data_IF_489501527335
#
_entry.id   IF_489501527335
#
_cell.length_a   1.000
_cell.length_b   1.000
_cell.length_c   1.000
_cell.angle_alpha   90.00
_cell.angle_beta   90.00
_cell.angle_gamma   90.00
#
_symmetry.space_group_name_H-M   'P 1'
#
loop_
_entity.id
_entity.type
_entity.pdbx_description
1 polymer ?
#
# COMPACT_ATOMS: atom_id res chain seq x y z
N UNK A 1 -11.64 8.91 -0.46
CA UNK A 1 -9.98 8.78 0.17
C UNK A 1 -10.59 8.28 1.08
N UNK A 2 -11.25 7.56 2.28
CA UNK A 2 -11.90 6.99 3.16
C UNK A 2 -11.67 5.39 2.49
N UNK A 3 -12.36 4.91 1.85
CA UNK A 3 -12.50 3.64 1.26
C UNK A 3 -10.88 3.20 0.66
N UNK A 4 -9.91 4.35 0.24
CA UNK A 4 -8.46 3.95 -0.65
C UNK A 4 -7.83 3.57 0.38
N UNK A 5 -7.80 4.21 1.92
CA UNK A 5 -6.85 4.14 3.19
C UNK A 5 -7.32 2.77 3.60
N UNK A 6 -8.81 2.12 3.29
CA UNK A 6 -9.76 0.83 4.06
C UNK A 6 -8.74 -0.09 3.31
N UNK A 7 -8.77 0.03 2.42
CA UNK A 7 -8.45 -1.20 1.41
C UNK A 7 -6.70 -1.79 2.20
N UNK A 8 -5.92 -0.99 2.08
CA UNK A 8 -4.83 -1.14 3.19
C UNK A 8 -5.09 -1.57 4.49
N UNK A 9 -5.75 -1.01 5.58
CA UNK A 9 -5.74 -1.27 6.60
C UNK A 9 -6.64 -2.16 7.74
N UNK A 10 -7.62 -2.79 6.56
CA UNK A 10 -8.56 -4.26 5.84
C UNK A 10 -7.05 -5.49 6.12
N UNK A 11 -6.42 -5.21 5.51
CA UNK A 11 -5.30 -5.92 5.10
C UNK A 11 -3.91 -6.26 6.23
N UNK A 12 -3.82 -5.17 6.69
CA UNK A 12 -3.04 -5.32 7.41
C UNK A 12 -3.02 -4.72 8.61
N UNK A 13 -2.08 -4.56 9.84
CA UNK A 13 -2.03 -3.70 10.91
C UNK A 13 -2.21 -2.16 11.10
N UNK A 14 -2.20 -1.30 9.52
CA UNK A 14 -1.75 -0.17 9.80
C UNK A 14 -3.79 0.55 10.20
N UNK A 15 -3.60 1.79 10.88
CA UNK A 15 -4.75 2.55 11.18
C UNK A 15 -4.47 3.57 10.58
N UNK A 16 -5.60 4.37 9.97
CA UNK A 16 -5.55 5.60 9.35
C UNK A 16 -6.61 6.50 10.70
N UNK A 17 -6.43 7.69 10.86
CA UNK A 17 -7.22 8.87 11.71
C UNK A 17 -7.41 9.97 10.90
N UNK A 18 -8.39 10.59 10.29
CA UNK A 18 -8.67 11.62 9.57
C UNK A 18 -8.34 12.63 10.73
N UNK A 19 -7.90 14.04 10.72
CA UNK A 19 -7.54 15.19 11.42
C UNK A 19 -8.36 15.80 10.67
N UNK A 20 -10.11 16.09 11.97
CA UNK A 20 -10.54 17.23 11.46
C UNK A 20 -10.12 18.48 10.80
N UNK A 21 -10.66 19.18 9.65
CA UNK A 21 -10.16 20.75 9.27
C UNK A 21 -10.15 21.51 10.16
N UNK A 22 -11.59 21.51 11.58
CA UNK A 22 -11.05 22.44 12.57
C UNK A 22 -9.97 22.58 13.51
N UNK A 23 -9.53 21.19 13.45
CA UNK A 23 -8.26 20.88 14.55
C UNK A 23 -7.37 21.30 14.13
N UNK A 24 -6.68 21.98 14.52
CA UNK A 24 -5.14 22.43 14.49
C UNK A 24 -4.26 21.29 15.04
N UNK A 25 -3.31 20.53 14.73
CA UNK A 25 -2.75 19.80 15.45
C UNK A 25 -1.60 20.08 15.96
N UNK A 26 -0.89 19.69 16.97
CA UNK A 26 0.48 20.33 17.51
C UNK A 26 1.52 19.79 17.52
N UNK A 27 1.25 18.19 16.58
CA UNK A 27 2.20 17.38 15.83
C UNK A 27 1.57 17.69 14.21
N UNK A 28 2.40 17.70 13.58
CA UNK A 28 2.23 17.84 11.87
C UNK A 28 1.45 16.26 11.58
N UNK A 29 0.57 15.79 10.33
CA UNK A 29 0.26 15.17 10.27
C UNK A 29 1.01 13.80 9.67
N UNK A 30 1.14 12.71 9.49
CA UNK A 30 1.50 11.58 9.17
C UNK A 30 1.88 11.81 7.40
N UNK A 31 0.20 12.13 6.95
CA UNK A 31 -0.06 12.08 5.66
C UNK A 31 -0.63 13.03 5.15
N UNK A 32 -0.19 13.83 4.14
CA UNK A 32 -0.94 15.48 3.51
C UNK A 32 -1.23 14.73 2.33
N UNK A 33 -2.29 15.34 1.96
CA UNK A 33 -2.82 14.91 0.82
C UNK A 33 -3.65 16.43 -0.02
N UNK A 34 -2.66 16.82 -1.13
CA UNK A 34 -3.51 17.88 -2.06
C UNK A 34 -3.54 17.94 -3.17
N UNK A 35 -4.60 18.42 -4.00
CA UNK A 35 -4.43 18.60 -5.33
C UNK A 35 -4.25 20.10 -5.76
N UNK A 36 -2.68 19.62 -7.05
CA UNK A 36 -1.73 20.84 -6.99
C UNK A 36 -1.62 20.92 -8.56
N UNK A 37 -1.08 22.09 -9.04
CA UNK A 37 -1.23 22.37 -10.17
C UNK A 37 0.46 22.91 -10.97
N UNK A 38 0.75 22.05 -12.08
CA UNK A 38 2.04 22.51 -12.69
C UNK A 38 3.10 22.30 -11.40
N UNK A 39 3.67 23.74 -11.40
CA UNK A 39 5.19 23.88 -10.54
C UNK A 39 4.43 23.97 -9.16
N UNK A 40 5.05 23.01 -7.98
CA UNK A 40 3.77 23.25 -6.85
C UNK A 40 5.05 22.78 -5.62
N UNK A 41 6.06 23.81 -6.27
CA UNK A 41 7.90 23.74 -4.84
C UNK A 41 7.95 22.46 -4.17
N UNK A 42 7.94 21.34 -4.57
CA UNK A 42 8.49 19.68 -4.28
C UNK A 42 9.53 19.48 -5.31
N UNK A 43 9.48 20.17 -6.73
CA UNK A 43 10.44 20.15 -7.62
C UNK A 43 10.05 18.43 -8.49
N UNK A 44 8.59 18.50 -8.55
CA UNK A 44 8.26 17.26 -9.17
C UNK A 44 6.37 17.84 -9.92
N UNK A 45 7.03 18.79 -10.97
CA UNK A 45 6.27 19.75 -11.65
C UNK A 45 4.88 18.31 -12.53
N UNK A 46 3.48 18.99 -12.07
CA UNK A 46 3.11 18.05 -12.86
C UNK A 46 2.82 18.30 -14.69
N UNK A 47 2.39 18.05 -15.50
CA UNK A 47 2.18 18.45 -16.93
C UNK A 47 0.77 18.51 -17.21
N UNK A 48 -0.06 18.79 -16.73
CA UNK A 48 -1.25 18.87 -16.79
C UNK A 48 -1.76 17.79 -17.62
N UNK A 49 -3.00 17.99 -18.71
CA UNK A 49 -4.07 16.58 -18.56
C UNK A 49 -3.33 15.72 -19.95
N UNK A 50 -3.11 14.19 -18.84
CA UNK A 50 -2.44 12.92 -19.37
C UNK A 50 -1.10 13.09 -19.02
N UNK A 51 -0.29 12.13 -18.32
CA UNK A 51 0.90 12.09 -17.84
C UNK A 51 1.64 11.50 -16.50
N UNK A 52 1.66 12.39 -15.71
CA UNK A 52 1.84 12.09 -14.31
C UNK A 52 0.37 12.69 -13.77
N UNK A 53 -0.35 11.38 -13.83
CA UNK A 53 -1.61 12.05 -12.15
C UNK A 53 -1.73 12.09 -11.29
N UNK A 54 -0.49 11.78 -10.23
CA UNK A 54 -0.25 11.76 -9.15
C UNK A 54 1.24 11.32 -8.40
N UNK A 55 1.25 12.01 -7.61
CA UNK A 55 2.82 11.52 -6.92
C UNK A 55 2.69 11.56 -5.43
N UNK A 56 3.05 10.38 -4.75
CA UNK A 56 3.58 10.42 -3.02
C UNK A 56 4.87 10.51 -2.80
N UNK A 57 4.91 10.67 -2.06
CA UNK A 57 6.38 10.73 -0.83
C UNK A 57 6.42 9.70 0.03
N UNK A 58 7.47 8.84 0.01
CA UNK A 58 7.78 7.61 0.73
C UNK A 58 7.64 7.83 2.67
N UNK A 59 7.23 7.07 3.59
CA UNK A 59 6.49 7.55 4.67
C UNK A 59 6.88 8.43 5.67
N UNK A 60 8.30 8.88 5.49
CA UNK A 60 9.09 10.01 6.43
C UNK A 60 8.17 11.24 5.85
N UNK A 61 7.91 11.34 4.42
CA UNK A 61 7.51 12.54 3.80
C UNK A 61 6.50 12.90 3.99
N UNK A 62 5.60 11.99 3.57
CA UNK A 62 4.00 11.35 3.62
C UNK A 62 2.68 12.27 2.86
N UNK A 63 3.29 13.62 1.85
CA UNK A 63 2.68 14.37 1.10
C UNK A 63 2.60 12.74 -0.21
N UNK A 64 1.67 13.51 -0.54
CA UNK A 64 0.42 12.82 -1.73
C UNK A 64 -0.15 13.90 -2.41
N UNK A 65 0.09 14.20 -3.55
CA UNK A 65 -0.53 14.95 -4.73
C UNK A 65 -0.89 14.53 -5.58
N UNK A 66 -2.43 14.71 -6.16
CA UNK A 66 -2.95 14.64 -7.40
C UNK A 66 -2.73 15.93 -8.74
N UNK A 67 -2.55 15.37 -9.68
CA UNK A 67 -2.64 16.41 -10.76
C UNK A 67 -4.11 17.21 -10.54
N UNK A 68 -4.81 18.41 -10.60
CA UNK A 68 -5.90 19.49 -10.25
C UNK A 68 -6.21 19.38 -11.66
N UNK A 69 -5.22 19.06 -12.49
CA UNK A 69 -5.73 19.73 -14.07
C UNK A 69 -6.47 18.05 -15.02
N UNK A 70 -5.74 16.89 -14.00
CA UNK A 70 -6.60 15.75 -14.57
C UNK A 70 -8.42 15.53 -14.86
N UNK A 71 -8.91 15.11 -15.98
CA UNK A 71 -10.42 14.51 -15.25
C UNK A 71 -10.40 13.43 -14.59
N UNK A 72 -10.64 13.82 -13.33
CA UNK A 72 -11.01 12.67 -12.48
C UNK A 72 -12.51 12.42 -11.94
N UNK A 73 -12.45 10.80 -12.50
CA UNK A 73 -13.37 10.05 -12.25
C UNK A 73 -13.63 8.76 -11.46
N UNK A 74 -14.95 8.85 -10.81
CA UNK A 74 -14.83 7.69 -10.09
C UNK A 74 -15.10 6.40 -10.04
N UNK A 75 -16.01 6.47 -11.56
CA UNK A 75 -17.37 5.25 -11.95
C UNK A 75 -17.53 5.14 -13.40
N UNK A 76 -16.22 5.63 -14.28
CA UNK A 76 -16.35 6.02 -15.23
C UNK A 76 -15.18 5.89 -16.06
N UNK A 77 -15.14 4.72 -17.21
CA UNK A 77 -14.02 4.55 -18.28
C UNK A 77 -13.48 5.88 -18.84
N UNK A 78 -13.87 6.87 -18.71
CA UNK A 78 -13.78 8.11 -19.09
C UNK A 78 -12.63 8.57 -17.77
N UNK A 79 -11.58 9.69 -18.43
CA UNK A 79 -10.61 9.93 -17.24
C UNK A 79 -9.79 9.48 -16.62
N UNK A 80 -9.55 9.73 -15.30
CA UNK A 80 -8.25 9.29 -14.43
C UNK A 80 -9.40 8.69 -13.14
N UNK A 81 -9.20 7.37 -12.59
CA UNK A 81 -10.50 6.93 -11.85
C UNK A 81 -9.46 8.09 -10.72
N UNK A 82 -9.69 8.18 -9.85
CA UNK A 82 -9.14 8.73 -8.37
C UNK A 82 -9.32 7.92 -7.38
N UNK A 83 -9.87 6.70 -7.00
CA UNK A 83 -9.86 5.45 -5.95
C UNK A 83 -9.07 4.63 -6.36
N UNK A 84 -8.43 4.15 -7.38
CA UNK A 84 -7.46 3.33 -7.95
C UNK A 84 -6.40 4.20 -8.11
N UNK A 85 -6.28 5.56 -8.56
CA UNK A 85 -4.71 6.10 -8.15
C UNK A 85 -4.78 6.21 -6.94
N UNK A 86 -5.60 6.60 -5.91
CA UNK A 86 -5.65 7.01 -4.41
C UNK A 86 -4.74 5.91 -4.02
N UNK A 87 -5.68 4.40 -3.91
CA UNK A 87 -5.30 3.26 -3.38
C UNK A 87 -3.48 3.41 -4.00
N UNK A 88 -3.13 3.36 -5.26
CA UNK A 88 -1.84 2.76 -5.53
C UNK A 88 -0.78 3.94 -4.55
N UNK A 89 -0.81 4.87 -4.94
CA UNK A 89 -0.20 6.19 -3.89
C UNK A 89 -0.08 6.20 -2.92
N UNK A 90 -1.48 5.39 -2.06
CA UNK A 90 -1.35 5.38 -0.20
C UNK A 90 -0.36 3.79 -0.40
N UNK A 91 -0.37 3.35 -1.50
CA UNK A 91 0.40 2.20 -1.18
C UNK A 91 2.22 2.68 -1.00
N UNK A 92 2.63 3.49 -1.99
CA UNK A 92 3.96 4.24 -1.71
C UNK A 92 3.95 5.29 -0.77
N UNK A 93 2.78 5.80 0.15
CA UNK A 93 2.88 6.54 1.33
C UNK A 93 2.90 5.08 2.85
N UNK A 94 2.82 3.89 2.10
CA UNK A 94 3.06 2.94 3.55
C UNK A 94 4.69 2.54 2.56
N UNK A 95 5.20 2.76 2.12
CA UNK A 95 6.74 2.39 1.67
C UNK A 95 6.44 0.99 0.98
N UNK A 96 5.65 1.19 0.05
CA UNK A 96 6.08 -0.46 -0.91
C UNK A 96 5.91 0.14 -2.28
N UNK A 97 6.58 -0.31 -3.21
CA UNK A 97 7.57 -0.08 -4.20
C UNK A 97 6.46 -1.16 -5.35
N UNK A 98 6.58 -0.33 -6.89
CA UNK A 98 5.76 -1.00 -7.83
C UNK A 98 5.92 -2.82 -7.66
N UNK A 99 4.83 -2.80 -8.00
CA UNK A 99 4.85 -4.43 -8.25
C UNK A 99 5.02 -4.11 -10.23
N UNK A 100 5.28 -6.30 -10.37
CA UNK A 100 5.48 -5.92 -11.70
C UNK A 100 3.92 -7.21 -12.26
N UNK A 101 3.25 -7.47 -11.33
CA UNK A 101 2.20 -7.89 -11.72
C UNK A 101 1.25 -7.10 -11.93
N UNK A 102 0.35 -7.18 -13.60
CA UNK A 102 -0.15 -6.54 -13.48
C UNK A 102 -1.66 -6.37 -12.79
N UNK A 103 -2.19 -7.25 -12.05
CA UNK A 103 -3.47 -7.28 -11.25
C UNK A 103 -3.08 -6.52 -9.97
N UNK A 104 -1.75 -6.44 -9.61
CA UNK A 104 -1.97 -5.63 -8.64
C UNK A 104 -2.41 -4.13 -8.50
N UNK A 105 -2.48 -3.61 -7.18
CA UNK A 105 -2.54 -2.04 -7.04
C UNK A 105 -1.45 -1.36 -7.16
N UNK A 106 -0.41 -1.96 -6.93
CA UNK A 106 1.15 -1.36 -7.11
C UNK A 106 1.48 -1.35 -8.54
N UNK A 107 0.74 -2.10 -9.43
CA UNK A 107 1.65 -1.91 -10.80
C UNK A 107 1.56 -0.44 -11.49
N UNK A 108 3.38 -0.66 -11.82
CA UNK A 108 3.55 0.89 -12.16
C UNK A 108 3.09 1.59 -13.60
N UNK A 109 1.68 0.91 -14.33
CA UNK A 109 1.70 1.51 -15.50
C UNK A 109 -0.29 1.79 -15.50
N UNK A 110 -0.52 2.81 -16.45
CA UNK A 110 -1.57 3.38 -15.93
C UNK A 110 -2.87 2.44 -16.02
N UNK A 111 -3.62 2.33 -15.34
CA UNK A 111 -4.83 1.42 -15.45
C UNK A 111 -6.10 1.58 -16.05
N UNK A 112 -6.79 0.88 -16.62
CA UNK A 112 -8.45 1.55 -17.11
C UNK A 112 -9.53 1.21 -15.86
N UNK A 113 -10.45 2.08 -15.78
CA UNK A 113 -10.87 1.79 -14.54
C UNK A 113 -11.94 0.44 -14.71
N UNK A 114 -11.97 -0.29 -13.57
CA UNK A 114 -12.29 -1.65 -13.20
C UNK A 114 -13.54 -1.41 -12.11
N UNK A 115 -14.54 -1.77 -12.17
CA UNK A 115 -15.17 -1.67 -11.10
C UNK A 115 -15.75 -2.44 -9.88
N UNK A 116 -14.53 -3.55 -10.29
CA UNK A 116 -14.15 -4.52 -9.51
C UNK A 116 -12.68 -4.80 -8.44
N UNK A 117 -12.33 -3.51 -8.77
CA UNK A 117 -11.00 -3.34 -8.56
C UNK A 117 -11.32 -4.03 -6.62
N UNK A 118 -10.22 -4.38 -6.57
CA UNK A 118 -9.07 -5.01 -5.13
C UNK A 118 -8.19 -4.75 -5.07
N UNK A 119 -6.78 -5.09 -4.02
CA UNK A 119 -5.64 -5.76 -3.50
C UNK A 119 -5.54 -6.69 -4.15
N UNK A 120 -4.80 -6.91 -4.88
CA UNK A 120 -4.01 -8.00 -5.42
C UNK A 120 -3.12 -8.95 -4.34
N UNK A 121 -3.09 -10.17 -4.72
CA UNK A 121 -2.22 -10.80 -3.84
C UNK A 121 -0.50 -10.66 -3.20
N UNK A 122 -0.47 -9.59 -4.42
CA UNK A 122 0.83 -9.56 -3.89
C UNK A 122 1.04 -8.14 -3.43
N UNK A 123 0.27 -7.23 -3.41
CA UNK A 123 -0.09 -6.01 -2.73
C UNK A 123 -0.05 -6.18 -1.23
N UNK A 124 -1.12 -7.42 -1.27
CA UNK A 124 -1.44 -8.17 0.52
C UNK A 124 -0.03 -8.67 1.10
N UNK A 125 0.58 -9.21 0.21
CA UNK A 125 1.93 -10.03 1.05
C UNK A 125 2.70 -8.83 1.35
N UNK A 126 2.95 -7.81 -0.05
CA UNK A 126 3.58 -6.89 0.45
C UNK A 126 3.68 -5.57 1.76
N UNK A 127 2.43 -5.42 1.87
CA UNK A 127 1.69 -4.93 2.93
C UNK A 127 1.90 -5.27 4.17
N UNK A 128 1.79 -6.77 4.70
CA UNK A 128 2.04 -7.56 5.48
C UNK A 128 3.46 -7.72 5.76
N UNK A 129 4.25 -7.85 5.15
CA UNK A 129 5.36 -7.72 5.72
C UNK A 129 6.24 -6.86 6.57
N UNK A 130 5.19 -5.23 6.16
CA UNK A 130 5.96 -4.17 6.52
C UNK A 130 4.81 -4.24 7.75
N UNK A 131 3.69 -4.11 7.84
CA UNK A 131 2.15 -3.94 8.88
C UNK A 131 2.00 -5.24 9.31
N UNK A 132 2.45 -6.52 9.59
CA UNK A 132 1.57 -7.62 10.01
C UNK A 132 0.06 -7.76 10.38
N UNK A 133 -1.00 -8.13 9.85
CA UNK A 133 -2.36 -8.20 10.81
C UNK A 133 -2.01 -9.10 12.06
N UNK A 134 -2.29 -8.77 12.91
CA UNK A 134 -2.25 -9.68 14.15
C UNK A 134 -3.44 -10.43 14.35
N UNK A 135 -3.52 -11.67 14.49
CA UNK A 135 -4.34 -12.90 14.26
C UNK A 135 -4.78 -13.33 12.69
N UNK A 136 -3.70 -12.95 11.86
CA UNK A 136 -3.33 -14.09 10.97
C UNK A 136 -1.94 -15.01 11.46
N UNK A 137 -2.76 -16.12 11.89
CA UNK A 137 -1.36 -16.90 12.25
C UNK A 137 -0.20 -17.02 11.27
N UNK A 138 0.39 -16.69 11.69
CA UNK A 138 1.73 -17.59 11.27
C UNK A 138 1.58 -18.59 12.68
N UNK A 139 1.13 -19.89 12.03
CA UNK A 139 1.74 -20.79 12.62
C UNK A 139 2.74 -20.54 11.76
N UNK A 140 4.32 -20.77 12.28
CA UNK A 140 5.23 -21.24 12.07
C UNK A 140 4.62 -22.91 11.63
N UNK A 141 4.74 -23.79 10.68
CA UNK A 141 5.03 -24.97 10.98
C UNK A 141 6.15 -25.07 10.96
N UNK A 142 6.33 -25.71 11.99
CA UNK A 142 7.73 -26.19 12.67
C UNK A 142 7.57 -27.60 12.21
N UNK A 143 8.27 -28.47 11.50
CA UNK A 143 7.83 -29.69 11.04
C UNK A 143 7.50 -30.54 12.01
N UNK A 144 6.68 -31.17 12.84
CA UNK A 144 6.18 -31.78 14.07
C UNK A 144 7.28 -32.86 14.36
N UNK A 145 8.55 -32.83 14.24
CA UNK A 145 9.35 -33.89 14.08
C UNK A 145 9.76 -34.30 15.81
N UNK A 146 9.29 -33.87 16.68
CA UNK A 146 9.67 -33.80 18.05
C UNK A 146 8.73 -34.97 18.91
N UNK A 147 8.23 -35.86 17.75
CA UNK A 147 7.47 -36.67 18.75
C UNK A 147 7.89 -38.43 18.01
N UNK A 148 8.50 -38.35 17.22
CA UNK A 148 9.45 -39.56 17.01
C UNK A 148 10.38 -40.27 17.56
N UNK A 149 9.88 -41.55 18.40
CA UNK A 149 11.42 -41.85 19.47
C UNK A 149 12.34 -42.60 18.57
N UNK A 150 11.81 -42.98 17.32
CA UNK A 150 13.04 -43.32 16.44
C UNK A 150 14.23 -42.62 15.76
N UNK A 151 13.53 -41.40 15.14
CA UNK A 151 14.53 -40.04 15.03
C UNK A 151 15.27 -39.51 16.12
N UNK A 152 14.72 -39.51 17.40
CA UNK A 152 15.97 -38.88 18.11
C UNK A 152 17.13 -39.79 18.73
N UNK A 153 16.78 -41.62 18.65
CA UNK A 153 17.87 -42.34 19.30
C UNK A 153 18.82 -42.30 17.84
N UNK A 154 18.48 -41.52 16.38
CA UNK A 154 19.27 -41.66 15.27
C UNK A 154 20.38 -40.14 15.28
N UNK A 155 19.35 -39.65 16.43
CA UNK A 155 20.06 -38.02 16.44
C UNK A 155 21.44 -38.06 17.25
N UNK A 156 20.82 -38.94 17.65
CA UNK A 156 22.20 -38.66 19.10
C UNK A 156 23.34 -39.80 19.24
N UNK A 157 22.54 -40.93 18.18
CA UNK A 157 23.99 -41.76 17.93
C UNK A 157 24.93 -41.54 17.18
N UNK A 158 24.82 -40.40 16.06
CA UNK A 158 25.60 -39.35 15.64
C UNK A 158 26.50 -38.32 16.04
N UNK A 159 26.13 -37.73 17.04
CA UNK A 159 26.65 -36.92 18.04
C UNK A 159 27.86 -37.57 18.92
N UNK A 160 27.94 -38.61 18.75
CA UNK A 160 28.82 -39.46 19.38
C UNK A 160 30.26 -39.49 19.47
N UNK A 161 30.64 -39.08 18.06
CA UNK A 161 32.13 -39.22 17.62
C UNK A 161 32.66 -38.39 17.94
#
# INVERSE_FOLDING_TARGET
MHRAFNEWSAVSSVDFKEIPPEIIPEIPPDIRIAFEKGEHSDGFSFDGQDGVVAHAFYPRDGRLHFDAEEQWSLNSAEGVNLFQTAVHEIGHLLGLEHSMDIRAAMFAAKRPYDPAFTLGDDDVRAIRSLFPKKGSDETTVIPEISKNPELQEKMDEEQRI
#
